data_IF_465235831914
#
_entry.id   IF_465235831914
#
_cell.length_a   1.000
_cell.length_b   1.000
_cell.length_c   1.000
_cell.angle_alpha   90.00
_cell.angle_beta   90.00
_cell.angle_gamma   90.00
#
_symmetry.space_group_name_H-M   'P 1'
#
loop_
_entity.id
_entity.type
_entity.pdbx_description
1 polymer ?
#
# COMPACT_ATOMS: atom_id res chain seq x y z
N UNK A 1 15.53 -6.23 -6.43
CA UNK A 1 14.39 -7.13 -6.99
C UNK A 1 14.62 -6.58 -8.40
N UNK A 2 14.65 -5.22 -9.17
CA UNK A 2 14.84 -4.91 -10.41
C UNK A 2 15.57 -5.72 -11.21
N UNK A 3 16.96 -6.16 -10.90
CA UNK A 3 17.79 -6.99 -11.55
C UNK A 3 17.17 -7.95 -11.98
N UNK A 4 16.44 -8.83 -11.15
CA UNK A 4 16.37 -10.42 -11.55
C UNK A 4 14.96 -9.90 -12.35
N UNK A 5 13.60 -9.32 -12.35
CA UNK A 5 12.31 -9.15 -12.99
C UNK A 5 13.07 -8.72 -14.31
N UNK A 6 13.96 -7.39 -14.86
CA UNK A 6 14.23 -6.60 -15.87
C UNK A 6 15.25 -7.87 -16.77
N UNK A 7 15.90 -8.71 -16.12
CA UNK A 7 16.87 -9.66 -17.29
C UNK A 7 16.47 -11.05 -16.91
N UNK A 8 15.54 -11.46 -16.12
CA UNK A 8 14.79 -12.39 -16.52
C UNK A 8 13.85 -13.05 -17.74
N UNK A 9 14.04 -14.14 -18.37
CA UNK A 9 13.77 -14.22 -19.62
C UNK A 9 12.11 -14.27 -19.72
N UNK A 10 11.27 -13.39 -20.38
CA UNK A 10 9.89 -12.97 -20.12
C UNK A 10 9.26 -11.55 -20.51
N UNK A 11 8.15 -11.11 -20.35
CA UNK A 11 7.73 -10.03 -20.16
C UNK A 11 8.14 -9.39 -18.84
N UNK A 12 8.64 -8.41 -18.51
CA UNK A 12 8.85 -7.74 -17.26
C UNK A 12 7.47 -7.02 -16.57
N UNK A 13 6.80 -7.32 -15.70
CA UNK A 13 5.41 -6.84 -14.70
C UNK A 13 5.88 -5.77 -14.07
N UNK A 14 5.91 -4.54 -13.74
CA UNK A 14 5.84 -3.65 -12.64
C UNK A 14 4.73 -3.40 -11.85
N UNK A 15 4.77 -3.27 -11.20
CA UNK A 15 3.31 -2.44 -9.82
C UNK A 15 3.47 -1.21 -9.84
N UNK A 16 2.90 -0.23 -9.89
CA UNK A 16 3.09 0.96 -9.13
C UNK A 16 3.62 0.86 -8.04
N UNK A 17 4.79 2.06 -7.49
CA UNK A 17 5.35 1.67 -6.28
C UNK A 17 6.75 0.95 -6.38
N UNK A 18 6.85 0.18 -7.40
CA UNK A 18 7.85 -0.77 -6.65
C UNK A 18 8.79 -0.11 -7.88
N UNK A 19 9.18 0.72 -8.86
CA UNK A 19 10.01 1.28 -9.53
C UNK A 19 10.72 2.41 -8.27
N UNK A 20 10.23 2.67 -7.43
CA UNK A 20 10.63 4.03 -6.07
C UNK A 20 10.58 3.21 -5.01
N UNK A 21 10.26 1.80 -4.91
CA UNK A 21 10.72 1.18 -3.87
C UNK A 21 9.52 1.34 -2.47
N UNK A 22 8.42 1.46 -2.95
CA UNK A 22 7.27 1.59 -1.80
C UNK A 22 7.24 0.39 -0.91
N UNK A 23 7.03 0.89 0.58
CA UNK A 23 6.84 -0.22 1.09
C UNK A 23 5.40 0.02 1.87
N UNK A 24 5.04 -1.51 1.94
CA UNK A 24 3.81 -1.49 2.67
C UNK A 24 3.07 -1.13 3.66
N UNK A 25 1.93 -0.42 3.38
CA UNK A 25 0.97 0.63 4.52
C UNK A 25 0.41 -0.09 5.41
N UNK A 26 0.71 0.06 6.36
CA UNK A 26 0.01 -0.55 7.86
C UNK A 26 -1.80 0.24 7.85
N UNK A 27 -2.45 -0.55 7.80
CA UNK A 27 -3.96 0.03 7.45
C UNK A 27 -4.98 -1.00 8.59
N UNK A 28 -5.29 -0.75 9.70
CA UNK A 28 -6.12 -0.91 10.40
C UNK A 28 -7.13 -1.62 9.77
N UNK A 29 -7.91 -2.69 10.08
CA UNK A 29 -8.87 -3.60 9.88
C UNK A 29 -10.64 -2.41 9.64
N UNK A 30 -10.68 -1.62 10.85
CA UNK A 30 -11.47 -0.33 10.51
C UNK A 30 -11.25 0.81 9.44
N UNK A 31 -10.60 0.35 9.22
CA UNK A 31 -10.14 1.61 7.80
C UNK A 31 -10.22 0.58 6.62
N UNK A 32 -10.13 -0.17 6.82
CA UNK A 32 -10.14 -1.07 5.38
C UNK A 32 -11.53 -0.54 4.65
N UNK A 33 -10.96 -0.72 3.21
CA UNK A 33 -12.19 -0.49 2.24
C UNK A 33 -12.15 -1.86 1.21
N UNK A 34 -10.84 -2.60 1.13
CA UNK A 34 -10.63 -3.53 0.97
C UNK A 34 -12.51 -4.93 1.13
N UNK A 35 -13.07 -5.17 0.50
CA UNK A 35 -13.89 -6.24 0.24
C UNK A 35 -13.76 -7.35 1.10
N UNK A 36 -12.78 -7.75 0.96
CA UNK A 36 -11.93 -9.34 0.98
C UNK A 36 -11.72 -9.02 2.88
N UNK A 37 -11.03 -7.76 3.13
CA UNK A 37 -10.89 -7.56 4.79
C UNK A 37 -12.10 -7.30 5.46
N UNK A 38 -13.01 -6.40 5.05
CA UNK A 38 -14.22 -6.12 5.02
C UNK A 38 -15.04 -7.41 5.40
N UNK A 39 -15.23 -8.33 4.44
CA UNK A 39 -15.77 -9.58 4.76
C UNK A 39 -15.78 -10.66 5.37
N UNK A 40 -14.28 -11.33 5.11
CA UNK A 40 -13.68 -12.47 5.74
C UNK A 40 -13.10 -12.18 7.30
N UNK A 41 -12.42 -11.45 7.62
CA UNK A 41 -11.84 -10.72 8.60
C UNK A 41 -12.32 -10.25 9.89
N UNK A 42 -13.61 -9.37 9.96
CA UNK A 42 -14.42 -8.74 10.80
C UNK A 42 -14.52 -10.20 12.50
N UNK A 43 -14.59 -11.33 12.41
CA UNK A 43 -14.79 -12.18 13.23
C UNK A 43 -13.31 -12.76 14.04
N UNK A 44 -12.17 -12.23 13.43
CA UNK A 44 -10.57 -12.48 13.43
C UNK A 44 -9.79 -12.12 14.79
N UNK A 45 -10.36 -11.05 14.02
CA UNK A 45 -10.00 -9.91 15.55
C UNK A 45 -8.37 -9.16 15.30
N UNK A 46 -8.10 -7.80 15.01
CA UNK A 46 -7.06 -7.14 14.23
C UNK A 46 -5.85 -7.65 15.13
N UNK A 47 -6.19 -7.99 16.26
CA UNK A 47 -4.42 -9.25 16.69
C UNK A 47 -3.91 -10.54 16.23
N UNK A 48 -5.42 -11.23 15.84
CA UNK A 48 -4.99 -12.21 15.17
C UNK A 48 -4.33 -12.31 13.42
N UNK A 49 -5.50 -10.94 12.85
CA UNK A 49 -5.08 -10.53 11.74
C UNK A 49 -3.20 -10.27 11.55
N UNK A 50 -2.92 -9.38 12.10
CA UNK A 50 -1.53 -8.92 12.40
C UNK A 50 -0.67 -9.96 12.77
N UNK A 51 -1.02 -11.13 13.42
CA UNK A 51 -0.32 -12.07 13.77
C UNK A 51 0.24 -13.14 12.63
N UNK A 52 -0.75 -13.17 11.62
CA UNK A 52 -0.57 -13.86 10.16
C UNK A 52 0.47 -13.44 9.62
N UNK A 53 1.08 -11.86 9.60
CA UNK A 53 1.99 -11.17 9.01
C UNK A 53 1.77 -11.67 7.44
N UNK A 54 0.59 -11.23 7.01
CA UNK A 54 0.21 -11.59 5.90
C UNK A 54 -0.58 -10.51 5.47
N UNK A 55 -0.35 -9.83 3.80
CA UNK A 55 -1.07 -8.95 3.51
C UNK A 55 -2.68 -9.16 3.02
N UNK A 56 -3.23 -9.44 3.86
CA UNK A 56 -4.89 -9.98 3.64
C UNK A 56 -5.27 -8.84 3.37
N UNK A 57 -5.39 -7.69 3.55
CA UNK A 57 -6.06 -6.27 3.41
C UNK A 57 -5.14 -5.94 2.12
N UNK A 58 -5.35 -6.66 0.90
CA UNK A 58 -4.74 -5.82 -0.06
C UNK A 58 -4.89 -4.31 -0.25
N UNK A 59 -5.38 -3.15 0.52
CA UNK A 59 -5.51 -1.74 0.25
C UNK A 59 -3.74 -1.31 0.84
N UNK A 60 -3.18 -2.34 1.75
CA UNK A 60 -1.99 -1.77 2.03
C UNK A 60 -1.17 -1.72 1.02
N UNK A 61 -1.28 -2.18 -0.24
CA UNK A 61 -0.39 -2.00 -1.86
C UNK A 61 -1.03 -1.05 -2.50
N UNK A 62 -2.35 -0.22 -2.22
CA UNK A 62 -3.27 0.59 -3.05
C UNK A 62 -2.97 1.89 -2.69
N UNK A 63 -2.45 1.82 -1.36
CA UNK A 63 -2.16 3.49 -1.39
C UNK A 63 -1.42 4.38 -2.12
N UNK A 64 -2.00 5.93 -2.24
CA UNK A 64 -1.63 6.64 -2.80
C UNK A 64 0.11 6.54 -3.27
N UNK A 65 0.24 6.99 -4.87
CA UNK A 65 1.27 6.93 -5.15
C UNK A 65 2.45 8.24 -4.24
N UNK A 66 3.16 7.75 -4.06
CA UNK A 66 4.25 9.23 -3.69
C UNK A 66 4.92 10.04 -4.98
N UNK A 67 4.30 11.04 -5.64
CA UNK A 67 5.17 11.35 -6.58
C UNK A 67 6.35 12.33 -6.16
N UNK A 68 5.89 13.37 -5.18
CA UNK A 68 7.08 14.12 -4.37
C UNK A 68 6.63 14.73 -2.91
N UNK A 69 7.75 15.25 -2.45
CA UNK A 69 7.99 15.19 -0.92
C UNK A 69 7.03 16.49 -0.72
N UNK A 70 5.65 16.85 -1.37
CA UNK A 70 4.76 17.59 -1.04
C UNK A 70 3.73 17.55 -0.30
N UNK A 71 2.94 18.12 0.80
CA UNK A 71 1.78 17.33 1.62
C UNK A 71 1.07 16.98 0.22
N UNK A 72 0.70 15.46 0.77
CA UNK A 72 -0.26 14.90 0.03
C UNK A 72 0.55 13.61 -1.22
N UNK A 73 1.99 13.82 -0.77
CA UNK A 73 2.78 13.01 -1.88
C UNK A 73 2.84 13.26 -3.02
N UNK A 74 2.73 14.85 -3.41
CA UNK A 74 2.23 15.46 -5.01
C UNK A 74 0.65 14.01 -5.41
N UNK A 75 0.29 13.75 -4.85
CA UNK A 75 -0.31 12.96 -5.42
C UNK A 75 -2.14 13.62 -5.29
N UNK A 76 -2.23 14.44 -4.64
CA UNK A 76 -3.70 15.59 -4.47
C UNK A 76 -2.80 16.57 -3.61
N UNK A 77 -3.95 17.93 -3.72
CA UNK A 77 -3.70 19.25 -2.90
C UNK A 77 -3.36 19.11 -1.39
N UNK A 78 -2.80 20.31 -0.96
CA UNK A 78 -2.56 20.24 0.36
C UNK A 78 -4.12 20.41 1.16
N UNK A 79 -3.92 19.32 2.10
CA UNK A 79 -5.33 19.51 3.04
C UNK A 79 -6.42 18.57 2.31
N UNK A 80 -6.13 17.79 1.22
CA UNK A 80 -7.72 17.48 0.45
C UNK A 80 -6.94 15.77 1.38
N UNK A 81 -7.81 15.30 2.04
CA UNK A 81 -8.16 14.07 2.74
C UNK A 81 -8.20 12.74 0.74
N UNK A 82 -7.43 11.85 1.01
CA UNK A 82 -7.14 10.79 0.09
C UNK A 82 -7.76 9.89 0.55
N UNK A 83 -8.88 8.88 -0.85
CA UNK A 83 -9.37 7.80 -0.29
C UNK A 83 -8.99 6.58 0.62
N UNK A 84 -7.01 6.45 0.62
CA UNK A 84 -6.98 5.62 1.54
C UNK A 84 -5.57 6.26 2.01
N UNK A 85 -5.00 6.04 3.42
CA UNK A 85 -3.75 6.96 4.03
C UNK A 85 -2.94 7.09 2.86
N UNK A 86 -1.92 7.50 3.05
CA UNK A 86 -0.67 7.97 2.51
C UNK A 86 0.67 7.09 2.99
N UNK A 87 1.25 6.30 2.03
CA UNK A 87 2.14 5.51 2.65
C UNK A 87 3.74 6.48 3.60
N UNK A 88 3.73 4.95 4.63
CA UNK A 88 5.13 5.86 4.90
C UNK A 88 6.73 6.56 4.13
N UNK A 89 6.76 5.93 2.93
CA UNK A 89 7.20 6.83 1.91
C UNK A 89 7.33 8.13 1.18
N UNK A 90 5.38 8.59 1.97
CA UNK A 90 4.71 9.97 1.25
C UNK A 90 5.40 10.97 1.66
N UNK A 91 5.92 11.33 2.91
CA UNK A 91 6.75 12.12 3.80
C UNK A 91 8.17 12.21 4.38
N UNK A 92 8.73 10.78 3.74
CA UNK A 92 9.81 10.89 4.04
C UNK A 92 11.27 11.18 2.50
N UNK A 93 11.32 12.40 2.25
CA UNK A 93 12.05 13.05 1.52
C UNK A 93 12.39 14.55 1.57
#
# INVERSE_FOLDING_TARGET
>A
MAMLLLTARGVPAIYQGQEVGAANTVIPLKDAKDPLARTYFPWMGERLYRAIGQLLNRDEVRTPMPWSDAPGAGFTQPGVATWLPAGPDAAVH
#
